data_IF_405404028660
#
_entry.id   IF_405404028660
#
_cell.length_a   1.000
_cell.length_b   1.000
_cell.length_c   1.000
_cell.angle_alpha   90.00
_cell.angle_beta   90.00
_cell.angle_gamma   90.00
#
_symmetry.space_group_name_H-M   'P 1'
#
loop_
_entity.id
_entity.type
_entity.pdbx_description
1 polymer ?
#
# COMPACT_ATOMS: atom_id res chain seq x y z
N UNK A 1 -17.38 3.75 -27.31
CA UNK A 1 -16.67 3.78 -28.00
C UNK A 1 -16.02 5.22 -27.35
N UNK A 2 -14.98 6.06 -26.29
CA UNK A 2 -14.53 6.90 -25.92
C UNK A 2 -13.08 6.81 -25.54
N UNK A 3 -12.43 7.42 -26.73
CA UNK A 3 -10.89 7.39 -26.55
C UNK A 3 -10.37 8.73 -26.05
N UNK A 4 -10.53 9.18 -24.73
CA UNK A 4 -10.02 10.39 -24.22
C UNK A 4 -8.42 9.93 -24.13
N UNK A 5 -7.54 10.45 -24.96
CA UNK A 5 -6.22 10.87 -24.78
C UNK A 5 -6.02 11.84 -23.75
N UNK A 6 -4.92 10.99 -22.80
CA UNK A 6 -4.16 11.78 -21.78
C UNK A 6 -3.20 12.36 -22.45
N UNK A 7 -2.89 13.97 -22.23
CA UNK A 7 -1.51 14.43 -22.55
C UNK A 7 -0.24 13.99 -21.66
N UNK A 8 0.45 13.20 -22.07
CA UNK A 8 1.55 13.30 -21.59
C UNK A 8 3.08 14.32 -21.43
N UNK A 9 3.51 14.84 -20.26
CA UNK A 9 4.49 15.33 -19.95
C UNK A 9 5.60 15.43 -21.84
N UNK A 10 6.04 15.99 -22.48
CA UNK A 10 6.89 16.23 -23.50
C UNK A 10 8.25 16.79 -22.92
N UNK A 11 8.98 15.80 -22.74
CA UNK A 11 10.32 16.28 -22.94
C UNK A 11 11.34 16.59 -24.66
N UNK A 12 11.67 17.92 -24.87
CA UNK A 12 12.17 18.06 -25.56
C UNK A 12 13.77 17.72 -25.54
N UNK A 13 14.05 16.73 -26.20
CA UNK A 13 15.57 16.77 -26.24
C UNK A 13 16.13 17.47 -27.80
N UNK A 14 16.94 18.31 -28.22
CA UNK A 14 17.48 18.51 -29.03
C UNK A 14 19.10 17.71 -29.27
N UNK A 15 18.80 17.02 -30.48
CA UNK A 15 20.03 16.39 -30.99
C UNK A 15 20.39 17.75 -32.33
N UNK A 16 21.79 18.06 -31.90
CA UNK A 16 22.22 19.08 -32.93
C UNK A 16 23.33 18.30 -34.02
N UNK A 17 22.89 18.35 -35.16
CA UNK A 17 23.90 18.06 -36.55
C UNK A 17 22.92 18.04 -37.60
N UNK A 18 23.29 19.35 -38.83
CA UNK A 18 23.18 19.47 -40.32
C UNK A 18 22.43 18.65 -40.97
N UNK A 19 21.49 19.56 -41.60
CA UNK A 19 20.49 19.14 -42.63
C UNK A 19 19.61 18.31 -42.48
N UNK A 20 17.91 18.79 -42.07
CA UNK A 20 16.77 18.16 -41.87
C UNK A 20 16.77 17.63 -40.42
N UNK A 21 16.05 18.66 -39.98
CA UNK A 21 15.69 18.44 -38.14
C UNK A 21 14.27 17.82 -38.19
N UNK A 22 14.62 16.26 -38.40
CA UNK A 22 13.67 15.48 -38.10
C UNK A 22 13.17 15.40 -36.33
N UNK A 23 12.37 15.78 -36.25
CA UNK A 23 12.30 16.07 -34.64
C UNK A 23 11.47 14.66 -34.20
N UNK A 24 12.01 13.55 -33.30
CA UNK A 24 11.39 12.65 -32.49
C UNK A 24 10.81 12.76 -31.69
N UNK A 25 9.97 13.05 -31.64
CA UNK A 25 9.09 13.01 -30.40
C UNK A 25 8.98 11.36 -29.55
N UNK A 26 10.40 11.17 -28.98
CA UNK A 26 10.70 10.03 -28.22
C UNK A 26 9.16 10.16 -26.84
N UNK A 27 8.06 9.53 -26.77
CA UNK A 27 6.76 9.79 -25.91
C UNK A 27 7.35 8.44 -24.77
N UNK A 28 8.44 8.61 -24.29
CA UNK A 28 8.19 8.11 -22.36
C UNK A 28 7.17 7.57 -22.33
N UNK A 29 6.36 6.64 -22.28
CA UNK A 29 4.96 6.89 -21.24
C UNK A 29 4.99 6.46 -19.92
N UNK A 30 5.25 7.13 -19.38
CA UNK A 30 5.16 6.97 -17.67
C UNK A 30 4.57 5.91 -17.41
N UNK A 31 4.86 5.03 -16.33
CA UNK A 31 4.26 4.00 -15.88
C UNK A 31 2.66 4.82 -15.14
N UNK A 32 1.40 4.53 -15.50
CA UNK A 32 0.56 5.03 -14.96
C UNK A 32 0.34 4.40 -13.38
N UNK A 33 -0.28 5.44 -12.79
CA UNK A 33 -0.39 5.47 -11.23
C UNK A 33 -1.79 5.85 -10.89
N UNK A 34 -2.58 5.02 -10.15
CA UNK A 34 -4.04 5.13 -9.68
C UNK A 34 -3.63 4.90 -8.01
N UNK A 35 -3.49 5.87 -7.48
CA UNK A 35 -3.60 5.78 -5.80
C UNK A 35 -5.22 5.84 -5.02
N UNK A 36 -4.96 5.00 -3.78
CA UNK A 36 -6.50 5.01 -3.32
C UNK A 36 -6.08 5.04 -1.78
N UNK A 37 -6.01 6.39 -1.21
CA UNK A 37 -5.67 6.58 0.28
C UNK A 37 -6.93 6.33 1.30
N UNK A 38 -6.45 6.55 1.99
CA UNK A 38 -7.85 7.11 3.41
C UNK A 38 -7.39 6.13 4.24
N UNK A 39 -8.15 5.97 5.88
CA UNK A 39 -8.21 5.34 6.93
C UNK A 39 -8.80 3.65 6.92
N UNK A 40 -8.02 3.54 7.85
CA UNK A 40 -8.21 1.78 8.14
C UNK A 40 -9.65 1.73 8.02
N UNK A 41 -10.44 0.25 7.14
CA UNK A 41 -11.43 -0.14 7.10
C UNK A 41 -12.55 0.45 6.54
N UNK A 42 -12.06 1.32 6.09
CA UNK A 42 -12.59 2.04 4.55
C UNK A 42 -12.81 1.15 3.23
N UNK A 43 -12.41 0.03 2.94
CA UNK A 43 -13.05 -0.96 1.75
C UNK A 43 -11.82 -0.52 0.80
N UNK A 44 -10.60 0.17 0.87
CA UNK A 44 -9.69 0.46 0.02
C UNK A 44 -8.87 -0.94 -0.60
N UNK A 45 -8.81 -1.62 0.36
CA UNK A 45 -8.41 -3.12 -0.73
C UNK A 45 -8.88 -3.85 -1.70
N UNK A 46 -10.37 -3.51 -0.80
CA UNK A 46 -11.65 -4.53 -1.79
C UNK A 46 -11.78 -3.68 -3.21
N UNK A 47 -11.91 -2.14 -3.62
CA UNK A 47 -11.54 -1.56 -4.65
C UNK A 47 -10.19 -1.46 -4.98
N UNK A 48 -9.48 -1.49 -4.59
CA UNK A 48 -7.98 -1.67 -5.55
C UNK A 48 -7.35 -3.14 -5.87
N UNK A 49 -8.00 -3.76 -5.24
CA UNK A 49 -7.71 -5.05 -6.08
C UNK A 49 -8.60 -5.27 -6.97
N UNK A 50 -10.19 -5.13 -7.10
CA UNK A 50 -11.06 -4.91 -8.21
C UNK A 50 -10.57 -3.77 -9.42
N UNK A 51 -9.73 -3.03 -9.21
CA UNK A 51 -9.01 -1.77 -10.18
C UNK A 51 -8.26 -2.54 -10.61
N UNK A 52 -7.47 -2.93 -9.71
CA UNK A 52 -5.86 -3.75 -10.42
C UNK A 52 -6.22 -4.96 -11.32
N UNK A 53 -7.39 -6.18 -11.02
CA UNK A 53 -7.18 -7.26 -11.93
C UNK A 53 -8.17 -6.72 -13.46
N UNK A 54 -9.25 -5.42 -13.09
CA UNK A 54 -10.08 -4.95 -14.15
C UNK A 54 -8.96 -4.32 -15.01
N UNK A 55 -7.90 -3.89 -14.75
CA UNK A 55 -6.96 -3.19 -15.69
C UNK A 55 -5.18 -4.10 -16.09
N UNK A 56 -5.89 -5.05 -15.18
CA UNK A 56 -4.45 -6.04 -15.40
C UNK A 56 -3.14 -5.54 -14.90
N UNK A 57 -3.33 -4.56 -14.05
CA UNK A 57 -2.24 -4.03 -13.37
C UNK A 57 -1.66 -4.27 -12.20
N UNK A 58 -0.42 -4.49 -11.95
CA UNK A 58 -0.36 -4.42 -10.49
C UNK A 58 -0.77 -3.57 -9.62
N UNK A 59 -0.59 -4.28 -8.51
CA UNK A 59 -1.33 -3.93 -7.14
C UNK A 59 -0.38 -3.67 -5.70
N UNK A 60 0.36 -2.52 -5.06
CA UNK A 60 0.56 -2.22 -4.23
C UNK A 60 -0.63 -2.42 -2.89
N UNK A 61 -0.19 -3.19 -2.15
CA UNK A 61 -0.55 -2.93 -0.85
C UNK A 61 -0.05 -2.63 0.55
N UNK A 62 0.33 -1.33 0.38
CA UNK A 62 1.60 -0.54 1.40
C UNK A 62 0.96 -0.80 2.91
N UNK A 63 -0.19 -0.80 3.29
CA UNK A 63 -0.24 -2.05 4.35
C UNK A 63 0.19 -2.78 4.96
N UNK A 64 0.26 -4.03 3.99
CA UNK A 64 0.60 -5.22 4.14
C UNK A 64 2.42 -5.01 4.33
N UNK A 65 2.90 -4.43 3.75
CA UNK A 65 4.49 -3.93 4.26
C UNK A 65 4.69 -3.32 5.70
N UNK A 66 4.30 -2.31 5.87
CA UNK A 66 4.16 -2.37 7.49
C UNK A 66 3.18 -3.10 8.09
N UNK A 67 2.40 -4.01 7.66
CA UNK A 67 2.07 -5.46 8.65
C UNK A 67 3.29 -6.05 8.52
N UNK A 68 3.64 -6.57 7.76
CA UNK A 68 5.22 -7.47 7.44
C UNK A 68 6.01 -7.29 8.49
N UNK A 69 6.50 -5.76 8.17
CA UNK A 69 7.51 -5.27 9.25
C UNK A 69 7.24 -5.30 10.56
N UNK A 70 5.83 -5.16 11.34
CA UNK A 70 5.86 -5.50 12.50
C UNK A 70 5.41 -6.88 13.10
N UNK A 71 5.11 -7.73 12.12
CA UNK A 71 5.31 -9.21 12.29
C UNK A 71 6.39 -9.78 12.14
N UNK A 72 7.78 -8.90 11.92
CA UNK A 72 9.36 -9.22 11.26
C UNK A 72 9.47 -8.92 12.45
N UNK A 73 9.67 -7.77 13.61
CA UNK A 73 10.16 -7.56 14.73
C UNK A 73 9.65 -8.18 15.59
N UNK A 74 8.23 -9.34 15.61
CA UNK A 74 7.71 -9.98 16.70
C UNK A 74 8.41 -11.36 16.44
N UNK A 75 8.91 -11.70 15.02
CA UNK A 75 9.64 -13.14 14.82
C UNK A 75 11.09 -13.02 15.34
N UNK A 76 11.50 -11.30 15.01
CA UNK A 76 13.17 -11.81 15.59
C UNK A 76 13.22 -11.06 16.96
N UNK A 77 11.93 -10.88 17.75
CA UNK A 77 11.82 -10.49 19.56
C UNK A 77 12.92 -8.75 18.90
N UNK A 78 12.39 -8.32 18.49
CA UNK A 78 12.40 -6.91 18.05
C UNK A 78 11.45 -5.67 19.04
N UNK A 79 11.65 -5.07 19.91
CA UNK A 79 10.27 -4.10 20.35
C UNK A 79 9.83 -3.17 19.50
N UNK A 80 8.67 -3.27 19.56
CA UNK A 80 8.14 -2.07 18.73
C UNK A 80 8.42 -0.71 19.42
N UNK A 81 9.22 -0.04 20.12
CA UNK A 81 9.36 0.97 21.00
C UNK A 81 10.65 1.11 20.34
N UNK A 82 11.35 0.29 19.94
CA UNK A 82 12.86 0.59 19.51
C UNK A 82 13.31 0.90 18.44
N UNK A 83 12.83 2.30 18.08
CA UNK A 83 12.84 2.82 16.73
C UNK A 83 14.24 2.56 16.10
N UNK A 84 15.15 2.45 16.34
CA UNK A 84 16.50 1.97 15.39
C UNK A 84 16.39 0.69 15.03
N UNK A 85 15.84 -0.59 15.95
CA UNK A 85 16.35 -1.81 15.31
C UNK A 85 14.85 -2.09 14.38
N UNK A 86 13.32 -1.47 15.13
CA UNK A 86 12.66 -1.81 14.22
C UNK A 86 12.71 -1.30 12.51
N UNK A 87 13.51 0.13 12.47
CA UNK A 87 13.72 0.74 11.28
C UNK A 87 14.73 -0.12 10.27
N UNK A 88 15.48 -0.94 11.29
CA UNK A 88 16.79 -1.69 10.36
C UNK A 88 15.92 -3.03 9.94
N UNK A 89 15.06 -3.43 10.87
CA UNK A 89 14.16 -4.76 10.28
C UNK A 89 13.35 -3.94 9.26
N UNK A 90 13.18 -2.97 9.07
CA UNK A 90 12.75 -2.43 7.67
C UNK A 90 13.54 -2.33 6.72
N UNK A 91 14.51 -1.72 6.66
CA UNK A 91 15.61 -1.72 5.44
C UNK A 91 16.35 -3.47 5.00
N UNK A 92 16.05 -4.11 5.84
CA UNK A 92 16.61 -5.84 5.71
C UNK A 92 14.95 -6.54 5.26
N UNK A 93 13.97 -6.03 5.66
CA UNK A 93 12.87 -6.57 5.10
C UNK A 93 12.40 -7.65 3.69
N UNK A 94 12.99 -8.92 4.45
CA UNK A 94 13.00 -10.21 3.14
C UNK A 94 11.61 -10.57 3.27
N UNK A 95 10.63 -10.27 2.27
CA UNK A 95 9.32 -10.10 2.27
C UNK A 95 9.03 -10.66 0.61
N UNK A 96 8.10 -11.66 0.62
CA UNK A 96 8.10 -12.28 -0.35
C UNK A 96 6.04 -12.13 -0.82
N UNK A 97 5.61 -11.66 -1.77
CA UNK A 97 4.37 -11.73 -2.21
C UNK A 97 3.92 -12.71 -3.27
N UNK A 98 2.93 -13.67 -3.28
CA UNK A 98 2.44 -14.34 -4.24
C UNK A 98 1.02 -14.69 -3.93
N UNK A 99 0.36 -14.80 -4.95
CA UNK A 99 -0.88 -16.05 -4.98
C UNK A 99 -1.00 -17.07 -4.89
N UNK A 100 -1.66 -17.73 -3.99
CA UNK A 100 -2.58 -19.03 -3.87
C UNK A 100 -3.45 -19.15 -5.16
N UNK A 101 -3.98 -20.33 -5.54
CA UNK A 101 -4.48 -20.99 -6.71
C UNK A 101 -5.99 -20.24 -6.37
N UNK A 102 -6.55 -20.14 -5.19
CA UNK A 102 -8.09 -19.49 -4.70
C UNK A 102 -7.91 -17.92 -5.03
N UNK A 103 -6.71 -17.46 -5.50
CA UNK A 103 -6.86 -16.00 -5.66
C UNK A 103 -5.86 -15.38 -4.19
N UNK A 104 -6.13 -15.79 -3.60
CA UNK A 104 -5.60 -14.77 -2.17
C UNK A 104 -4.37 -14.65 -2.10
N UNK A 105 -4.08 -13.35 -1.94
CA UNK A 105 -2.64 -12.77 -1.42
C UNK A 105 -1.95 -14.20 -0.39
N UNK A 106 -0.54 -14.34 -0.79
CA UNK A 106 0.31 -14.92 0.37
C UNK A 106 1.14 -13.88 0.96
N UNK A 107 1.50 -14.04 1.45
CA UNK A 107 2.94 -13.30 1.99
C UNK A 107 3.41 -14.21 3.05
N UNK A 108 4.95 -14.02 2.37
CA UNK A 108 6.25 -15.01 3.39
C UNK A 108 7.12 -13.92 3.90
N UNK A 109 7.74 -14.46 5.29
CA UNK A 109 8.74 -13.63 5.80
C UNK A 109 10.23 -14.33 5.93
N UNK A 110 10.98 -14.31 4.94
CA UNK A 110 12.14 -15.08 5.22
C UNK A 110 11.93 -16.88 5.36
N UNK A 111 10.73 -17.22 4.02
CA UNK A 111 10.37 -18.04 3.84
C UNK A 111 9.38 -18.59 4.71
N UNK A 112 8.81 -18.10 5.37
CA UNK A 112 7.62 -18.27 6.51
C UNK A 112 6.54 -17.43 5.98
N UNK A 113 5.62 -18.52 5.75
CA UNK A 113 3.95 -17.91 5.64
C UNK A 113 3.49 -16.87 7.10
N UNK A 114 3.33 -15.84 6.74
CA UNK A 114 2.51 -14.69 7.74
C UNK A 114 1.67 -14.31 7.26
N UNK A 115 0.67 -14.78 6.56
CA UNK A 115 -0.40 -14.47 5.94
C UNK A 115 -1.82 -14.07 6.44
N UNK A 116 -1.45 -15.41 7.74
CA UNK A 116 -2.88 -15.22 8.96
C UNK A 116 -2.25 -14.11 9.86
N UNK A 117 -1.20 -14.07 10.11
CA UNK A 117 -0.46 -13.32 11.80
C UNK A 117 -0.86 -12.20 11.27
N UNK A 118 -0.70 -11.36 9.76
CA UNK A 118 -0.30 -9.86 8.96
C UNK A 118 -2.16 -9.77 9.50
N UNK A 119 -2.71 -10.40 9.39
CA UNK A 119 -4.49 -9.86 9.12
C UNK A 119 -5.26 -9.94 9.95
N UNK A 120 -4.47 -10.31 11.30
CA UNK A 120 -4.94 -10.03 12.89
C UNK A 120 -5.13 -8.46 13.24
N UNK A 121 -5.76 -8.03 14.41
CA UNK A 121 -5.95 -6.92 15.22
C UNK A 121 -4.52 -6.36 15.58
N UNK A 122 -3.97 -7.18 16.44
CA UNK A 122 -2.66 -7.38 16.45
C UNK A 122 -1.19 -7.03 15.42
N UNK A 123 -1.48 -7.44 14.18
CA UNK A 123 -0.39 -7.08 13.01
C UNK A 123 -1.30 -5.75 12.60
N UNK A 124 -2.35 -5.28 12.94
CA UNK A 124 -2.41 -4.15 12.64
C UNK A 124 -2.38 -2.98 13.31
N UNK A 125 -2.11 -3.23 14.79
CA UNK A 125 -1.40 -2.33 15.56
C UNK A 125 0.07 -2.13 15.43
N UNK A 126 0.83 -3.27 15.08
CA UNK A 126 1.97 -3.27 14.64
C UNK A 126 1.96 -2.63 13.77
N UNK A 127 1.45 -2.52 12.79
CA UNK A 127 1.68 -1.73 11.62
C UNK A 127 1.55 -0.54 11.43
N UNK A 128 0.19 0.18 12.56
CA UNK A 128 0.38 1.18 12.82
C UNK A 128 1.48 1.42 14.22
N UNK A 129 1.73 1.11 15.05
CA UNK A 129 2.63 1.32 15.42
C UNK A 129 4.04 1.34 14.70
N UNK A 130 4.54 0.86 14.22
CA UNK A 130 6.36 0.71 13.07
C UNK A 130 5.83 2.22 12.03
N UNK A 131 4.49 1.93 11.53
CA UNK A 131 4.18 3.36 10.05
C UNK A 131 4.47 4.75 11.34
N UNK A 132 4.76 5.08 12.58
CA UNK A 132 4.61 6.18 13.19
C UNK A 132 6.33 6.87 12.93
N UNK A 133 6.73 5.69 12.59
CA UNK A 133 8.24 5.63 12.99
C UNK A 133 9.11 6.30 11.75
N UNK A 134 9.88 7.43 11.71
CA UNK A 134 10.35 8.27 10.50
C UNK A 134 11.14 7.28 9.84
N UNK A 135 12.37 6.69 10.18
CA UNK A 135 12.69 5.94 9.46
C UNK A 135 12.53 5.03 9.09
N UNK A 136 11.84 3.81 9.66
CA UNK A 136 10.40 3.20 9.36
C UNK A 136 10.43 3.18 7.77
N UNK A 137 9.21 4.64 7.84
CA UNK A 137 8.48 4.85 6.30
C UNK A 137 9.40 5.24 5.02
N UNK A 138 10.95 5.83 5.61
CA UNK A 138 11.93 6.12 4.72
C UNK A 138 12.74 4.69 4.04
N UNK A 139 12.75 3.69 5.20
CA UNK A 139 12.91 2.63 4.56
C UNK A 139 12.62 1.78 3.81
N UNK A 140 11.02 1.93 3.86
CA UNK A 140 9.89 1.39 2.94
C UNK A 140 10.27 2.07 1.76
N UNK A 141 10.40 3.29 1.64
CA UNK A 141 9.78 3.93 0.63
C UNK A 141 10.17 3.69 -0.68
N UNK A 142 11.64 3.41 -0.95
CA UNK A 142 11.66 3.16 -2.27
C UNK A 142 11.58 1.60 -2.87
N UNK A 143 10.94 0.78 -1.76
CA UNK A 143 10.32 -0.67 -2.20
C UNK A 143 8.99 -0.13 -2.48
N UNK A 144 8.23 0.47 -2.00
CA UNK A 144 6.97 1.27 -2.55
C UNK A 144 6.90 1.26 -3.86
N UNK A 145 8.22 2.14 -4.03
CA UNK A 145 8.35 2.40 -5.95
C UNK A 145 9.10 1.73 -6.56
N UNK A 146 9.42 0.39 -6.08
CA UNK A 146 9.70 -0.57 -6.99
C UNK A 146 8.29 -1.50 -7.81
N UNK A 147 7.64 -1.39 -6.70
CA UNK A 147 6.25 -1.70 -7.79
C UNK A 147 5.69 -1.19 -8.62
N UNK A 148 6.19 0.18 -9.17
CA UNK A 148 5.80 0.82 -10.61
C UNK A 148 6.32 -0.05 -11.46
N UNK A 149 5.75 -0.72 -12.32
CA UNK A 149 6.03 -1.47 -13.49
C UNK A 149 5.10 -1.89 -14.69
N UNK A 150 5.85 -1.51 -15.69
CA UNK A 150 4.11 -1.68 -16.90
C UNK A 150 3.62 -3.10 -16.62
N UNK A 151 2.35 -3.08 -16.86
CA UNK A 151 1.50 -2.10 -17.76
C UNK A 151 0.64 -0.60 -17.07
N UNK A 152 0.87 -0.91 -15.34
CA UNK A 152 0.41 0.19 -14.54
C UNK A 152 0.11 -0.45 -12.89
N UNK A 153 -0.36 0.21 -11.94
CA UNK A 153 -0.01 0.08 -11.21
C UNK A 153 -1.15 0.87 -9.94
N UNK A 154 -1.91 -0.28 -9.31
CA UNK A 154 -2.58 0.60 -8.28
C UNK A 154 -2.26 0.72 -7.03
N UNK A 155 -2.18 1.80 -6.22
CA UNK A 155 -1.46 2.08 -5.01
C UNK A 155 -2.44 2.31 -3.91
N UNK A 156 -2.95 1.26 -2.49
CA UNK A 156 -3.60 1.02 -1.62
C UNK A 156 -2.88 1.71 -0.46
N UNK A 157 -3.03 2.69 -0.07
CA UNK A 157 -2.32 3.43 1.33
C UNK A 157 -3.00 4.53 2.22
N UNK A 158 -2.29 5.27 2.62
CA UNK A 158 -2.41 6.38 3.42
C UNK A 158 -1.76 7.67 2.36
N UNK A 159 -1.12 7.53 2.45
CA UNK A 159 -0.20 9.14 1.83
C UNK A 159 0.29 8.47 0.55
N UNK A 160 -0.37 7.55 -0.59
CA UNK A 160 -0.17 6.99 -2.08
C UNK A 160 -0.05 8.33 -2.64
N UNK A 161 -0.61 9.45 -2.94
CA UNK A 161 -1.34 10.33 -3.77
C UNK A 161 -0.56 11.31 -3.57
N UNK A 162 -0.06 11.63 -2.08
CA UNK A 162 1.13 12.84 -1.52
C UNK A 162 2.43 12.64 -1.41
N UNK A 163 3.08 11.84 -1.02
CA UNK A 163 4.15 11.18 -0.59
C UNK A 163 4.65 10.46 -1.62
N UNK A 164 4.34 9.22 -1.57
CA UNK A 164 5.22 7.79 -2.61
C UNK A 164 4.71 8.19 -3.81
N UNK A 165 3.71 8.67 -4.74
CA UNK A 165 3.46 8.75 -5.94
C UNK A 165 2.59 10.39 -6.04
N UNK A 166 3.18 11.19 -6.25
CA UNK A 166 2.68 12.69 -6.20
C UNK A 166 2.68 12.84 -7.54
N UNK A 167 2.74 12.85 -8.60
CA UNK A 167 2.82 12.70 -9.75
C UNK A 167 2.11 11.85 -10.15
N UNK A 168 1.22 10.79 -9.15
CA UNK A 168 -0.42 9.95 -10.30
C UNK A 168 -1.00 10.67 -10.95
N UNK A 169 -1.44 10.33 -11.96
CA UNK A 169 -2.55 11.21 -12.75
C UNK A 169 -4.00 10.80 -12.03
N UNK A 170 -4.55 9.86 -11.58
CA UNK A 170 -5.64 9.78 -10.92
C UNK A 170 -5.07 9.03 -9.13
N UNK A 171 -5.83 10.29 -8.42
CA UNK A 171 -6.10 10.24 -7.00
C UNK A 171 -7.34 9.88 -6.48
N UNK A 172 -7.39 8.80 -5.52
CA UNK A 172 -8.82 8.55 -4.55
C UNK A 172 -8.66 8.77 -3.30
N UNK A 173 -9.34 9.02 -2.39
CA UNK A 173 -9.14 9.00 -0.94
C UNK A 173 -10.85 9.11 -0.64
N UNK A 174 -10.81 7.88 0.33
CA UNK A 174 -11.44 7.26 0.55
C UNK A 174 -12.13 7.68 2.35
N UNK A 175 -13.25 8.02 2.22
CA UNK A 175 -14.01 8.19 3.78
C UNK A 175 -14.57 7.48 4.09
N UNK A 176 -14.66 7.00 5.51
CA UNK A 176 -16.34 6.29 6.62
C UNK A 176 -15.73 7.03 7.96
N UNK A 177 -16.74 7.10 8.57
CA UNK A 177 -16.73 7.36 9.96
C UNK A 177 -15.91 6.58 10.89
N UNK A 178 -15.74 6.45 11.79
CA UNK A 178 -14.67 5.32 12.72
C UNK A 178 -16.06 4.57 13.11
N UNK A 179 -17.26 5.02 13.61
CA UNK A 179 -18.18 4.25 13.82
C UNK A 179 -19.12 3.29 12.51
N UNK A 180 -18.97 3.79 11.34
CA UNK A 180 -18.95 3.03 10.25
C UNK A 180 -18.24 1.61 10.10
N UNK A 181 -16.95 2.39 10.14
CA UNK A 181 -15.76 1.21 10.28
C UNK A 181 -15.98 0.03 11.25
N UNK A 182 -16.32 0.62 12.47
CA UNK A 182 -16.37 -0.22 13.27
C UNK A 182 -17.39 -1.13 13.26
N UNK A 183 -18.39 -0.76 12.81
CA UNK A 183 -19.49 -1.67 12.61
C UNK A 183 -19.35 -2.84 11.86
N UNK A 184 -18.75 -2.45 10.90
CA UNK A 184 -18.61 -3.14 9.48
C UNK A 184 -17.58 -4.09 10.32
N UNK A 185 -16.08 -3.69 10.98
CA UNK A 185 -15.38 -4.77 11.75
C UNK A 185 -16.32 -5.41 12.46
N UNK A 186 -16.65 -5.26 13.11
CA UNK A 186 -17.92 -6.24 14.12
C UNK A 186 -18.63 -7.38 13.38
N UNK A 187 -19.25 -7.10 12.07
CA UNK A 187 -19.75 -7.97 11.27
C UNK A 187 -19.00 -8.73 10.92
N UNK A 188 -17.89 -8.88 10.47
CA UNK A 188 -17.01 -9.36 9.68
C UNK A 188 -16.31 -10.51 10.57
N UNK A 189 -16.04 -10.14 12.16
CA UNK A 189 -15.49 -10.45 13.12
C UNK A 189 -16.66 -11.71 13.82
N UNK A 190 -18.08 -11.17 13.80
CA UNK A 190 -18.94 -11.61 13.98
C UNK A 190 -18.80 -13.39 12.98
N UNK A 191 -18.88 -13.16 11.90
CA UNK A 191 -19.08 -13.92 10.91
C UNK A 191 -18.04 -14.79 10.64
N UNK A 192 -16.92 -14.60 11.52
CA UNK A 192 -15.92 -15.17 11.97
C UNK A 192 -15.97 -16.40 12.98
N UNK A 193 -17.06 -15.87 13.59
CA UNK A 193 -17.01 -16.57 15.07
C UNK A 193 -16.44 -16.32 16.06
N UNK A 194 -16.03 -14.91 16.13
CA UNK A 194 -15.31 -14.11 16.73
C UNK A 194 -15.91 -13.10 18.44
N UNK A 195 -15.49 -13.54 19.11
CA UNK A 195 -16.33 -12.40 20.38
C UNK A 195 -15.66 -11.25 20.76
N UNK A 196 -16.32 -10.12 20.22
CA UNK A 196 -15.77 -8.81 20.22
C UNK A 196 -16.65 -7.76 20.73
N UNK A 197 -16.18 -6.97 21.58
CA UNK A 197 -17.12 -5.48 21.63
C UNK A 197 -16.91 -4.73 20.75
N UNK A 198 -18.26 -4.01 20.27
CA UNK A 198 -17.66 -3.17 18.99
C UNK A 198 -17.43 -1.91 19.86
N UNK A 199 -17.55 -1.29 21.50
CA UNK A 199 -16.72 0.15 22.10
C UNK A 199 -15.46 0.26 22.09
N UNK A 200 -15.04 -1.59 22.20
CA UNK A 200 -13.60 -1.50 22.18
C UNK A 200 -13.00 -1.44 20.54
N UNK A 201 -13.69 -2.06 19.42
CA UNK A 201 -13.34 -1.77 18.22
C UNK A 201 -13.56 -0.08 17.87
N UNK A 202 -14.28 0.38 18.25
CA UNK A 202 -14.45 2.31 17.95
C UNK A 202 -13.51 2.48 18.28
N UNK A 203 -13.10 2.42 19.64
CA UNK A 203 -11.93 2.79 20.37
C UNK A 203 -10.28 2.28 19.78
N UNK A 204 -10.25 1.66 19.41
CA UNK A 204 -9.11 0.75 18.75
C UNK A 204 -9.02 1.55 17.12
N UNK A 205 -10.16 1.78 16.24
CA UNK A 205 -10.09 2.65 15.36
C UNK A 205 -9.39 3.89 15.39
N UNK A 206 -10.30 4.62 16.37
CA UNK A 206 -9.99 6.52 16.48
C UNK A 206 -8.73 6.29 17.26
N UNK A 207 -8.07 5.68 17.91
CA UNK A 207 -6.39 5.67 17.98
C UNK A 207 -5.72 5.39 16.98
N UNK A 208 -5.98 4.58 16.27
CA UNK A 208 -5.59 4.17 14.63
C UNK A 208 -5.07 5.51 13.83
N UNK A 209 -6.42 6.31 13.87
CA UNK A 209 -7.02 7.17 13.13
C UNK A 209 -6.06 8.44 13.31
N UNK A 210 -5.87 8.56 14.82
CA UNK A 210 -4.92 9.67 15.56
C UNK A 210 -3.63 9.24 15.21
N UNK A 211 -3.03 8.35 14.92
CA UNK A 211 -1.74 8.00 14.59
C UNK A 211 -1.28 8.23 13.11
N UNK A 212 -2.43 7.75 12.16
CA UNK A 212 -2.05 7.80 10.95
C UNK A 212 -2.07 8.84 10.39
#
# INVERSE_FOLDING_TARGET
MWRRRFPGLMCLRAVSACASAQWQISYVASVPVITVDGPSGVGKGTISHMLADRLGWHLLDSGALYRVTGQACVIEGVSWDDDPAVADVARHLDVAFSLADNGEMLVAYKGVDVSAAIRTEEGGRGASTVAAIPAVREALFARQRDFLQPPGLVADGRDMGTVVFPDAPLKFFLTASAAERAERRYKQLLEKGESVSLPRLLADIQERDERD
#
